data_IF_897280418049
#
_entry.id   IF_897280418049
#
_cell.length_a   1.000
_cell.length_b   1.000
_cell.length_c   1.000
_cell.angle_alpha   90.00
_cell.angle_beta   90.00
_cell.angle_gamma   90.00
#
_symmetry.space_group_name_H-M   'P 1'
#
loop_
_entity.id
_entity.type
_entity.pdbx_description
1 polymer ?
#
# COMPACT_ATOMS: atom_id res chain seq x y z
N UNK A 1 18.56 -26.45 5.37
CA UNK A 1 18.94 -25.36 4.57
C UNK A 1 19.44 -24.23 5.89
N UNK A 2 20.47 -22.89 6.14
CA UNK A 2 20.92 -22.42 6.88
C UNK A 2 19.26 -21.33 7.51
N UNK A 3 19.25 -21.15 8.56
CA UNK A 3 18.50 -20.25 9.34
C UNK A 3 18.39 -19.15 8.79
N UNK A 4 17.47 -18.28 8.36
CA UNK A 4 17.88 -16.66 7.70
C UNK A 4 17.05 -15.38 8.24
N UNK A 5 18.02 -15.05 9.40
CA UNK A 5 17.86 -14.08 10.29
C UNK A 5 17.53 -12.66 9.48
N UNK A 6 16.36 -12.18 8.96
CA UNK A 6 15.83 -11.11 8.64
C UNK A 6 14.63 -10.11 9.52
N UNK A 7 14.73 -8.57 8.73
CA UNK A 7 13.68 -7.72 9.33
C UNK A 7 12.41 -8.33 8.08
N UNK A 8 11.09 -7.56 8.73
CA UNK A 8 10.26 -7.53 7.80
C UNK A 8 10.34 -6.79 6.07
N UNK A 9 11.28 -5.74 6.56
CA UNK A 9 12.12 -5.20 4.56
C UNK A 9 12.60 -6.37 4.24
N UNK A 10 13.48 -6.89 4.94
CA UNK A 10 14.24 -8.28 4.36
C UNK A 10 13.35 -9.17 3.60
N UNK A 11 11.92 -9.38 3.77
CA UNK A 11 11.65 -10.43 3.59
C UNK A 11 11.36 -10.31 2.14
N UNK A 12 11.77 -11.56 1.35
CA UNK A 12 11.17 -11.85 -0.33
C UNK A 12 10.95 -12.81 -0.58
N UNK A 13 9.74 -12.87 -1.59
CA UNK A 13 9.14 -14.35 -1.85
C UNK A 13 9.93 -15.06 -1.96
N UNK A 14 9.84 -16.33 -1.81
CA UNK A 14 10.50 -17.86 -2.16
C UNK A 14 11.74 -17.75 -1.17
N UNK A 15 11.94 -17.14 -0.02
CA UNK A 15 12.27 -17.27 1.38
C UNK A 15 11.61 -18.64 1.88
N UNK A 16 12.96 -19.12 2.53
CA UNK A 16 12.16 -20.87 3.52
C UNK A 16 13.58 -20.62 4.89
N UNK A 17 12.99 -20.89 5.58
CA UNK A 17 13.03 -20.91 6.92
C UNK A 17 13.78 -19.60 7.61
N UNK A 18 12.59 -18.79 7.36
CA UNK A 18 12.85 -17.58 8.21
C UNK A 18 12.87 -17.61 9.60
N UNK A 19 13.49 -16.72 9.82
CA UNK A 19 13.29 -16.36 11.79
C UNK A 19 13.34 -14.72 11.53
N UNK A 20 12.58 -14.09 12.36
CA UNK A 20 12.49 -12.80 13.19
C UNK A 20 11.75 -12.56 14.50
N UNK A 21 11.82 -11.38 14.73
CA UNK A 21 10.70 -10.91 15.89
C UNK A 21 10.08 -10.06 15.38
N UNK A 22 8.66 -10.17 15.80
CA UNK A 22 7.22 -9.12 14.99
C UNK A 22 6.09 -9.37 16.21
N UNK A 23 6.01 -8.14 15.62
CA UNK A 23 4.54 -7.57 16.42
C UNK A 23 2.94 -8.25 15.77
N UNK A 24 2.37 -9.19 16.38
CA UNK A 24 1.05 -9.48 15.44
C UNK A 24 0.49 -7.84 15.68
N UNK A 25 -0.06 -7.19 14.95
CA UNK A 25 -0.82 -6.09 14.40
C UNK A 25 -3.00 -6.57 14.72
N UNK A 26 -2.70 -7.61 13.50
CA UNK A 26 -3.71 -7.97 13.61
C UNK A 26 -4.04 -9.57 13.29
N UNK A 27 -5.28 -9.80 13.41
CA UNK A 27 -5.54 -11.25 13.43
C UNK A 27 -6.81 -11.49 13.36
N UNK A 28 -7.00 -12.35 11.96
CA UNK A 28 -8.53 -12.92 11.78
C UNK A 28 -8.69 -14.47 11.31
N UNK A 29 -9.69 -15.36 12.05
CA UNK A 29 -9.63 -16.63 11.43
C UNK A 29 -10.14 -16.40 10.04
N UNK A 30 -10.09 -17.32 9.20
CA UNK A 30 -10.86 -17.29 7.89
C UNK A 30 -10.52 -18.82 7.59
N UNK A 31 -12.05 -19.28 6.85
CA UNK A 31 -12.70 -20.39 6.57
C UNK A 31 -12.65 -20.58 5.19
N UNK A 32 -11.33 -21.30 4.53
CA UNK A 32 -11.05 -21.84 3.32
C UNK A 32 -11.46 -23.37 2.74
N UNK A 33 -11.36 -23.45 1.26
CA UNK A 33 -11.86 -24.88 0.93
C UNK A 33 -10.66 -25.11 0.46
N UNK A 34 -10.19 -26.00 0.64
CA UNK A 34 -8.55 -27.12 0.29
C UNK A 34 -9.58 -29.02 -0.15
N UNK A 35 -9.66 -28.53 -1.49
CA UNK A 35 -9.81 -30.13 -2.18
C UNK A 35 -11.41 -31.06 -1.65
N UNK A 36 -12.33 -29.61 -0.96
CA UNK A 36 -13.50 -30.30 -0.39
C UNK A 36 -13.82 -30.17 0.90
N UNK A 37 -12.61 -30.24 1.85
CA UNK A 37 -12.62 -29.32 3.23
C UNK A 37 -12.43 -28.68 3.68
N UNK A 38 -12.99 -28.21 4.17
CA UNK A 38 -13.64 -26.85 4.65
C UNK A 38 -12.25 -26.84 6.09
N UNK A 39 -10.77 -25.52 6.10
CA UNK A 39 -9.81 -25.70 6.84
C UNK A 39 -10.20 -23.83 7.33
N UNK A 40 -9.98 -23.84 8.46
CA UNK A 40 -9.75 -22.40 9.03
C UNK A 40 -8.16 -22.04 8.94
N UNK A 41 -7.77 -21.12 8.45
CA UNK A 41 -6.70 -20.32 9.00
C UNK A 41 -6.75 -19.17 9.18
N UNK A 42 -5.41 -18.59 9.62
CA UNK A 42 -5.59 -17.13 10.54
C UNK A 42 -4.66 -16.32 9.58
N UNK A 43 -5.31 -15.01 9.31
CA UNK A 43 -4.52 -14.53 8.76
C UNK A 43 -4.75 -12.47 9.02
N UNK A 44 -3.60 -11.76 8.84
CA UNK A 44 -3.49 -10.31 9.52
C UNK A 44 -2.38 -9.89 9.19
N UNK A 45 -1.26 -8.61 9.85
CA UNK A 45 -0.99 -7.81 9.27
C UNK A 45 0.20 -8.08 10.75
N UNK A 46 1.70 -8.34 10.96
CA UNK A 46 2.79 -8.03 11.58
C UNK A 46 3.71 -6.96 10.87
N UNK A 47 4.56 -6.38 12.13
CA UNK A 47 5.50 -5.88 11.80
C UNK A 47 6.40 -5.53 12.74
N UNK A 48 7.79 -4.97 12.70
CA UNK A 48 9.22 -4.65 13.33
C UNK A 48 9.26 -3.09 12.79
N UNK A 49 10.68 -2.77 13.51
CA UNK A 49 10.64 -1.47 13.67
C UNK A 49 11.53 -1.29 11.84
N UNK A 50 11.31 -2.06 11.13
CA UNK A 50 11.33 -1.94 9.51
C UNK A 50 10.47 -1.52 8.82
N UNK A 51 9.10 -2.21 9.36
CA UNK A 51 7.83 -2.22 8.27
C UNK A 51 7.03 -3.26 8.76
N UNK A 52 5.78 -3.15 8.15
CA UNK A 52 4.69 -4.23 8.20
C UNK A 52 4.83 -5.12 6.94
N UNK A 53 4.15 -6.33 7.09
CA UNK A 53 3.77 -7.07 6.78
C UNK A 53 2.44 -8.33 6.40
N UNK A 54 2.56 -8.45 5.18
CA UNK A 54 0.94 -9.58 5.78
C UNK A 54 1.70 -10.99 6.00
N UNK A 55 0.28 -11.47 7.03
CA UNK A 55 0.63 -13.13 7.06
C UNK A 55 -0.38 -13.60 6.91
N UNK A 56 0.24 -15.19 6.89
CA UNK A 56 -0.99 -16.53 6.55
C UNK A 56 -0.13 -17.17 7.60
N UNK A 57 -1.30 -17.95 8.65
CA UNK A 57 -0.77 -18.92 9.42
C UNK A 57 -2.08 -20.39 9.29
N UNK A 58 -1.35 -21.33 8.41
CA UNK A 58 -1.91 -22.47 8.30
C UNK A 58 -2.56 -23.02 9.26
N UNK A 59 -2.15 -23.25 10.31
CA UNK A 59 -2.27 -23.94 11.23
C UNK A 59 -2.51 -22.96 12.61
N UNK A 60 -3.24 -23.05 13.92
CA UNK A 60 -3.54 -22.61 15.00
C UNK A 60 -2.25 -22.05 16.24
N UNK A 61 -1.20 -21.29 15.91
CA UNK A 61 -0.02 -21.07 16.60
C UNK A 61 -0.82 -20.38 17.74
N UNK A 62 -2.46 -19.32 18.35
CA UNK A 62 -2.25 -19.14 19.74
C UNK A 62 -1.82 -17.96 19.08
N UNK A 63 -1.63 -17.00 18.03
CA UNK A 63 -1.00 -15.75 17.97
C UNK A 63 -2.62 -14.70 18.68
N UNK A 64 -2.23 -13.82 19.23
CA UNK A 64 -2.62 -12.70 19.43
C UNK A 64 -2.44 -11.48 19.17
N UNK A 65 -3.17 -11.05 19.08
CA UNK A 65 -2.95 -9.54 18.34
C UNK A 65 -2.58 -8.68 19.36
N UNK A 66 -1.76 -7.29 19.02
CA UNK A 66 -0.58 -6.85 20.33
C UNK A 66 0.40 -7.56 20.94
N UNK A 67 0.62 -8.68 20.63
CA UNK A 67 1.56 -9.04 21.08
C UNK A 67 2.94 -9.40 20.43
N UNK A 68 3.74 -9.66 20.68
CA UNK A 68 5.23 -9.56 19.96
C UNK A 68 6.08 -11.23 20.70
N UNK A 69 6.67 -11.76 19.19
CA UNK A 69 7.01 -13.08 19.40
C UNK A 69 8.18 -13.17 18.30
N UNK A 70 9.14 -14.18 18.71
CA UNK A 70 10.33 -14.27 17.84
C UNK A 70 9.50 -15.55 17.27
N UNK A 71 9.87 -15.85 15.91
CA UNK A 71 9.66 -16.59 15.16
C UNK A 71 10.46 -17.23 14.52
N UNK A 72 10.31 -18.51 13.85
CA UNK A 72 11.28 -19.47 13.66
C UNK A 72 10.72 -20.07 12.57
N UNK A 73 10.89 -20.56 11.25
CA UNK A 73 10.84 -22.08 10.17
C UNK A 73 9.57 -21.34 9.77
N UNK A 74 9.42 -19.82 9.61
CA UNK A 74 8.44 -19.22 8.24
C UNK A 74 9.08 -19.11 6.94
N UNK A 75 8.20 -19.20 5.53
CA UNK A 75 8.26 -19.00 5.03
C UNK A 75 7.99 -17.67 3.84
N UNK A 76 8.24 -17.52 2.94
CA UNK A 76 7.32 -16.47 2.24
C UNK A 76 7.23 -16.19 1.06
N UNK A 77 5.64 -16.14 0.96
CA UNK A 77 5.52 -16.12 -0.34
C UNK A 77 5.09 -14.63 -1.11
N UNK A 78 4.47 -15.20 -2.44
CA UNK A 78 3.94 -13.35 -3.35
C UNK A 78 2.65 -13.36 -3.27
N UNK A 79 1.51 -12.42 -2.46
CA UNK A 79 0.18 -12.14 -3.03
C UNK A 79 0.21 -10.72 -2.49
N UNK A 80 0.22 -9.86 -3.59
CA UNK A 80 0.65 -8.27 -3.56
C UNK A 80 1.49 -7.99 -2.83
N UNK A 81 2.65 -8.17 -3.11
CA UNK A 81 4.26 -8.05 -2.05
C UNK A 81 4.43 -9.31 -1.20
N UNK A 82 5.36 -9.45 -0.61
CA UNK A 82 5.85 -10.46 0.36
C UNK A 82 4.94 -10.76 1.40
N UNK A 83 4.40 -11.88 1.42
CA UNK A 83 3.52 -13.02 2.25
C UNK A 83 3.95 -13.62 3.56
N UNK A 84 4.12 -13.34 4.60
CA UNK A 84 5.03 -14.02 5.57
C UNK A 84 3.82 -15.36 5.92
N UNK A 85 4.61 -16.67 5.76
CA UNK A 85 3.65 -17.87 5.96
C UNK A 85 4.53 -18.44 7.14
N UNK A 86 3.05 -19.11 7.70
CA UNK A 86 3.34 -20.09 8.71
C UNK A 86 2.48 -21.55 8.97
N UNK A 87 3.59 -22.43 8.77
CA UNK A 87 3.13 -23.93 8.40
C UNK A 87 3.02 -24.30 9.63
N UNK A 88 3.41 -26.06 9.77
CA UNK A 88 3.14 -27.02 11.22
C UNK A 88 4.26 -26.66 11.98
N UNK A 89 5.44 -26.63 11.47
CA UNK A 89 6.55 -26.07 11.58
C UNK A 89 6.65 -24.99 11.89
N UNK A 90 6.10 -24.27 11.96
CA UNK A 90 6.22 -22.56 12.70
C UNK A 90 7.15 -22.92 14.03
N UNK A 91 7.81 -21.89 14.80
CA UNK A 91 7.56 -22.19 16.25
C UNK A 91 7.29 -20.24 16.68
N UNK A 92 6.60 -20.27 17.33
CA UNK A 92 6.51 -19.16 18.27
C UNK A 92 7.04 -18.94 19.82
N UNK A 93 8.12 -17.94 19.90
CA UNK A 93 8.22 -17.42 21.36
C UNK A 93 7.62 -16.21 21.74
N UNK A 94 6.67 -15.98 22.35
CA UNK A 94 6.48 -14.71 22.99
C UNK A 94 7.68 -14.14 23.72
N UNK A 95 7.95 -12.98 23.33
CA UNK A 95 8.79 -11.75 24.16
C UNK A 95 7.68 -11.18 25.12
N UNK A 96 8.22 -10.81 26.37
CA UNK A 96 7.97 -10.79 27.24
C UNK A 96 8.54 -8.93 27.51
N UNK A 97 9.66 -9.00 27.05
CA UNK A 97 10.19 -7.70 26.74
C UNK A 97 10.78 -7.35 25.20
N UNK A 98 10.72 -6.18 24.88
CA UNK A 98 10.37 -6.36 23.50
C UNK A 98 10.87 -4.85 23.34
N UNK A 99 11.72 -4.56 22.11
CA UNK A 99 11.82 -3.19 21.64
C UNK A 99 10.97 -2.75 20.29
N UNK A 100 9.94 -3.52 19.53
CA UNK A 100 9.40 -3.61 18.81
C UNK A 100 8.37 -2.25 18.93
N UNK A 101 7.94 -2.09 17.68
CA UNK A 101 6.94 -0.72 17.66
C UNK A 101 5.86 -0.77 18.73
N UNK A 102 4.87 0.00 19.56
CA UNK A 102 3.28 -0.30 19.51
C UNK A 102 2.36 -0.68 19.05
N UNK A 103 0.97 -1.01 19.10
CA UNK A 103 -0.06 -0.76 18.29
C UNK A 103 -0.25 0.21 17.64
N UNK A 104 -0.35 1.37 18.72
CA UNK A 104 -0.58 2.80 17.88
C UNK A 104 0.35 3.08 16.95
N UNK A 105 1.62 2.82 16.72
CA UNK A 105 2.86 3.32 15.96
C UNK A 105 2.54 2.37 14.50
N UNK A 106 1.64 1.45 14.44
CA UNK A 106 1.54 0.95 13.18
C UNK A 106 0.31 1.52 12.96
N UNK A 107 -1.07 2.16 13.89
CA UNK A 107 -2.03 2.94 13.54
C UNK A 107 -1.75 3.51 12.41
N UNK A 108 -1.08 4.45 13.04
CA UNK A 108 -0.56 5.78 11.68
C UNK A 108 -0.05 5.31 10.03
N UNK A 109 0.17 4.32 10.58
CA UNK A 109 1.13 3.81 9.22
C UNK A 109 2.73 3.99 9.26
N UNK A 110 3.46 3.55 8.53
CA UNK A 110 4.92 3.06 8.73
C UNK A 110 5.04 4.23 7.43
N UNK A 111 6.36 5.51 7.84
CA UNK A 111 6.65 6.23 6.84
C UNK A 111 7.54 5.89 5.94
N UNK A 112 7.32 5.88 4.54
CA UNK A 112 8.53 5.64 3.39
C UNK A 112 8.92 6.40 2.78
N UNK A 113 10.67 6.57 2.19
CA UNK A 113 10.79 7.32 0.72
C UNK A 113 10.05 6.42 -0.35
N UNK A 114 9.46 6.63 -1.29
CA UNK A 114 9.61 6.28 -2.65
C UNK A 114 11.07 5.05 -2.75
N UNK A 115 11.92 5.34 -2.76
CA UNK A 115 13.70 4.88 -2.78
C UNK A 115 13.50 3.89 -2.19
N UNK A 116 13.04 3.57 -0.92
CA UNK A 116 12.91 2.66 -0.03
C UNK A 116 11.79 1.78 -0.40
N UNK A 117 10.81 2.04 -0.91
CA UNK A 117 9.41 0.72 -1.01
C UNK A 117 9.97 0.50 -2.55
N UNK A 118 10.68 0.97 -3.54
CA UNK A 118 11.54 0.36 -4.67
C UNK A 118 12.47 -0.70 -4.58
N UNK A 119 13.07 -0.13 -2.97
CA UNK A 119 14.59 -1.31 -2.98
C UNK A 119 13.78 -2.38 -2.43
N UNK A 120 13.02 -2.38 -2.13
CA UNK A 120 11.98 -3.45 -1.15
C UNK A 120 11.42 -4.31 -1.84
N UNK A 121 10.86 -3.86 -2.99
CA UNK A 121 9.41 -4.16 -3.97
C UNK A 121 8.38 -4.04 -3.67
N UNK A 122 7.91 -3.07 -2.60
CA UNK A 122 6.47 -2.36 -2.07
C UNK A 122 6.62 -2.83 -0.88
N UNK A 123 5.27 -2.67 -0.33
CA UNK A 123 4.74 -2.55 1.28
C UNK A 123 3.36 -2.66 1.57
N UNK A 124 2.81 -3.40 2.08
CA UNK A 124 1.37 -3.47 1.99
C UNK A 124 0.66 -2.46 2.86
N UNK A 125 1.05 -1.76 3.86
CA UNK A 125 0.52 -0.74 4.59
C UNK A 125 2.23 0.33 4.37
N UNK A 126 1.73 1.78 3.78
CA UNK A 126 2.52 2.41 3.54
C UNK A 126 2.21 3.90 3.66
N UNK A 127 2.84 4.97 4.59
CA UNK A 127 2.85 5.94 4.32
C UNK A 127 3.57 6.48 3.51
N UNK A 128 3.41 7.78 2.53
CA UNK A 128 4.41 8.20 1.50
C UNK A 128 3.62 9.95 1.56
N UNK A 129 5.19 10.88 1.46
CA UNK A 129 4.12 12.27 1.01
C UNK A 129 5.36 13.22 0.28
N UNK A 130 4.75 13.44 -0.45
CA UNK A 130 5.30 14.09 -1.78
C UNK A 130 4.27 15.20 -2.90
N UNK A 131 5.08 15.30 -4.31
CA UNK A 131 3.95 16.05 -4.80
C UNK A 131 3.50 15.35 -6.06
N UNK A 132 2.42 15.82 -6.57
CA UNK A 132 2.30 15.34 -7.88
C UNK A 132 2.67 16.28 -8.82
N UNK A 133 2.99 15.26 -9.55
CA UNK A 133 4.13 16.01 -10.61
C UNK A 133 3.43 15.98 -12.56
N UNK A 134 2.78 14.98 -12.70
CA UNK A 134 1.76 14.67 -13.91
C UNK A 134 0.58 14.19 -13.34
N UNK A 135 -0.46 14.42 -14.00
CA UNK A 135 -1.89 13.56 -14.29
C UNK A 135 -1.63 12.73 -15.24
N UNK A 136 -1.69 11.50 -15.29
CA UNK A 136 -1.43 10.33 -16.41
C UNK A 136 -2.67 10.00 -17.54
N UNK A 137 -2.49 9.67 -18.55
CA UNK A 137 -3.71 9.47 -19.28
C UNK A 137 -4.58 8.14 -18.52
N UNK A 138 -5.45 7.93 -18.50
CA UNK A 138 -6.41 6.91 -17.58
C UNK A 138 -6.84 7.68 -16.68
N UNK A 139 -6.72 8.81 -16.26
CA UNK A 139 -7.23 9.22 -14.87
C UNK A 139 -8.66 10.26 -15.26
N UNK A 140 -9.28 10.82 -14.85
CA UNK A 140 -10.65 11.01 -14.78
C UNK A 140 -11.86 10.17 -14.93
N UNK A 141 -13.38 10.00 -16.14
CA UNK A 141 -13.81 9.23 -16.22
C UNK A 141 -13.19 7.78 -16.67
N UNK A 142 -13.86 6.75 -16.06
CA UNK A 142 -13.24 5.44 -16.43
C UNK A 142 -14.52 4.16 -16.24
N UNK A 143 -14.38 2.93 -17.29
CA UNK A 143 -15.48 2.59 -17.24
C UNK A 143 -15.12 0.93 -16.66
N UNK A 144 -15.81 0.22 -15.90
CA UNK A 144 -15.02 -0.93 -15.07
C UNK A 144 -16.38 -1.96 -15.91
N UNK A 145 -16.08 -3.15 -15.77
CA UNK A 145 -17.04 -4.12 -15.60
C UNK A 145 -17.77 -4.66 -14.47
N UNK A 146 -19.36 -4.57 -15.05
CA UNK A 146 -19.92 -4.49 -13.51
C UNK A 146 -19.83 -5.85 -12.56
N UNK A 147 -19.39 -6.79 -13.56
CA UNK A 147 -19.19 -8.37 -12.39
C UNK A 147 -17.55 -8.67 -12.14
N UNK A 148 -16.73 -8.15 -12.81
CA UNK A 148 -15.62 -8.67 -12.47
C UNK A 148 -14.73 -7.07 -12.05
N UNK A 149 -15.38 -6.22 -11.91
CA UNK A 149 -14.71 -5.13 -11.72
C UNK A 149 -13.19 -4.41 -12.62
N UNK A 150 -13.11 -4.82 -13.51
CA UNK A 150 -11.91 -4.95 -13.95
C UNK A 150 -12.21 -3.67 -15.03
N UNK A 151 -11.31 -2.91 -15.16
CA UNK A 151 -10.92 -1.87 -16.47
C UNK A 151 -10.83 -2.11 -17.57
N UNK A 152 -12.03 -1.15 -18.25
CA UNK A 152 -12.56 -1.85 -19.72
C UNK A 152 -11.46 -0.69 -20.24
N UNK A 153 -10.76 -1.16 -21.23
CA UNK A 153 -9.82 -0.15 -22.32
C UNK A 153 -10.56 0.65 -23.46
N UNK A 154 -10.22 1.39 -23.85
CA UNK A 154 -10.17 1.90 -25.23
C UNK A 154 -10.54 1.32 -26.08
N UNK A 155 -11.76 0.82 -26.79
CA UNK A 155 -11.72 -0.05 -27.79
C UNK A 155 -12.87 -1.38 -27.78
N UNK A 156 -12.15 -1.65 -26.27
CA UNK A 156 -13.30 -2.48 -25.77
C UNK A 156 -15.08 -2.58 -25.32
N UNK A 157 -15.15 -3.66 -25.73
CA UNK A 157 -16.81 -3.90 -25.85
C UNK A 157 -17.58 -3.36 -23.90
N UNK A 158 -18.46 -2.13 -23.92
CA UNK A 158 -18.82 -1.60 -23.00
C UNK A 158 -20.29 -1.82 -22.75
N UNK A 159 -21.06 -2.57 -23.43
CA UNK A 159 -22.10 -3.52 -22.97
C UNK A 159 -22.53 -3.88 -21.27
N UNK A 160 -21.49 -4.10 -20.85
CA UNK A 160 -21.53 -4.11 -19.24
C UNK A 160 -20.80 -3.27 -18.50
N UNK A 161 -20.88 -1.95 -18.53
CA UNK A 161 -19.69 -1.23 -18.23
C UNK A 161 -20.36 -0.45 -16.82
N UNK A 162 -20.03 -0.03 -16.05
CA UNK A 162 -20.10 0.92 -15.36
C UNK A 162 -18.99 2.43 -14.94
N UNK A 163 -19.55 3.18 -15.01
CA UNK A 163 -18.81 4.48 -15.23
C UNK A 163 -18.02 4.72 -13.65
N UNK A 164 -16.72 4.74 -13.76
CA UNK A 164 -16.09 4.66 -12.43
C UNK A 164 -14.82 6.29 -12.66
N UNK A 165 -14.33 6.70 -10.97
CA UNK A 165 -13.85 7.98 -11.09
C UNK A 165 -12.32 7.54 -10.38
N UNK A 166 -11.47 7.86 -11.39
CA UNK A 166 -9.85 7.53 -10.92
C UNK A 166 -8.67 8.67 -11.07
N UNK A 167 -7.74 8.94 -10.21
CA UNK A 167 -6.72 9.18 -10.90
C UNK A 167 -5.53 8.84 -10.80
N UNK A 168 -4.76 8.87 -12.19
CA UNK A 168 -3.62 8.39 -12.45
C UNK A 168 -2.66 9.26 -12.50
N UNK A 169 -1.13 9.03 -11.05
CA UNK A 169 -0.48 10.18 -11.06
C UNK A 169 1.38 10.07 -11.24
N UNK A 170 1.96 10.72 -11.58
CA UNK A 170 3.53 10.53 -11.36
C UNK A 170 3.00 11.39 -10.09
N UNK A 171 3.70 10.63 -8.64
CA UNK A 171 4.11 11.26 -7.75
C UNK A 171 5.39 11.02 -7.21
N UNK A 172 6.00 12.18 -6.64
CA UNK A 172 7.29 12.30 -6.20
C UNK A 172 8.18 12.87 -4.63
N UNK A 173 8.03 12.29 -3.93
CA UNK A 173 8.65 12.47 -2.66
C UNK A 173 10.33 13.21 -3.02
N UNK A 174 11.05 13.42 -4.01
CA UNK A 174 12.77 13.73 -4.07
C UNK A 174 13.71 12.97 -3.87
N UNK A 175 13.23 11.46 -3.30
CA UNK A 175 14.14 10.18 -2.74
C UNK A 175 13.60 9.49 -4.43
N UNK A 176 12.47 9.73 -5.39
CA UNK A 176 12.25 8.72 -5.90
C UNK A 176 10.96 9.28 -7.00
N UNK A 177 10.02 8.27 -7.95
CA UNK A 177 8.99 8.52 -8.29
C UNK A 177 8.17 7.63 -8.37
N UNK A 178 6.45 7.65 -8.14
CA UNK A 178 6.14 6.56 -8.79
C UNK A 178 4.46 6.63 -9.68
N UNK A 179 4.00 5.81 -9.77
CA UNK A 179 2.68 6.01 -10.16
C UNK A 179 1.55 5.36 -9.49
N UNK A 180 1.07 6.50 -8.79
CA UNK A 180 -0.28 6.32 -8.24
C UNK A 180 -1.63 6.60 -8.47
N UNK A 181 -2.25 5.43 -7.54
CA UNK A 181 -3.68 5.53 -8.08
C UNK A 181 -4.52 5.73 -6.72
N UNK A 182 -5.24 6.78 -7.17
CA UNK A 182 -6.83 7.08 -6.11
C UNK A 182 -7.91 6.74 -7.06
N UNK A 183 -9.05 5.95 -6.28
CA UNK A 183 -9.89 5.30 -6.10
C UNK A 183 -10.78 6.56 -6.18
N UNK A 184 -11.94 6.43 -6.65
CA UNK A 184 -13.44 7.38 -6.82
C UNK A 184 -13.25 8.06 -5.37
N UNK A 185 -13.70 7.43 -4.57
CA UNK A 185 -14.09 8.31 -2.87
C UNK A 185 -12.73 9.12 -3.29
N UNK A 186 -11.53 8.55 -2.51
CA UNK A 186 -10.81 9.86 -2.85
C UNK A 186 -10.56 10.63 -3.73
N UNK A 187 -10.80 10.41 -5.00
CA UNK A 187 -10.96 11.68 -6.39
C UNK A 187 -12.37 12.57 -6.20
N UNK A 188 -13.05 11.65 -5.56
CA UNK A 188 -14.62 12.52 -5.10
C UNK A 188 -14.31 14.16 -4.33
N UNK A 189 -13.47 13.74 -3.05
CA UNK A 189 -13.44 14.59 -2.00
C UNK A 189 -12.41 15.18 -2.25
N UNK A 190 -10.95 15.05 -3.20
CA UNK A 190 -10.29 16.25 -3.79
C UNK A 190 -10.98 17.36 -4.99
N UNK A 191 -11.49 16.83 -5.54
CA UNK A 191 -12.08 17.41 -6.85
C UNK A 191 -13.72 18.47 -6.12
N UNK A 192 -13.84 18.28 -4.96
CA UNK A 192 -14.95 18.18 -4.46
C UNK A 192 -16.02 17.89 -5.08
N UNK A 193 -16.34 16.82 -6.04
CA UNK A 193 -17.60 16.38 -6.78
C UNK A 193 -17.58 15.00 -6.85
N UNK A 194 -19.40 14.55 -6.94
CA UNK A 194 -19.46 12.86 -6.69
C UNK A 194 -19.50 12.66 -8.60
N UNK A 195 -19.35 11.27 -8.78
CA UNK A 195 -19.35 10.77 -10.17
C UNK A 195 -20.43 11.25 -10.93
N UNK A 196 -21.98 11.50 -10.05
CA UNK A 196 -22.86 11.63 -11.01
C UNK A 196 -22.23 13.21 -11.17
N UNK A 197 -22.40 14.08 -10.69
CA UNK A 197 -22.13 15.55 -11.27
C UNK A 197 -20.91 15.54 -12.22
N UNK A 198 -19.96 14.63 -11.88
CA UNK A 198 -18.47 14.47 -12.73
C UNK A 198 -19.07 14.09 -14.40
N UNK A 199 -20.18 12.90 -14.41
CA UNK A 199 -20.70 12.86 -15.25
C UNK A 199 -21.58 13.90 -16.07
N UNK A 200 -22.44 14.85 -15.44
CA UNK A 200 -23.12 16.02 -15.78
C UNK A 200 -21.68 17.19 -16.68
N UNK A 201 -20.89 17.38 -15.78
CA UNK A 201 -19.87 18.71 -15.87
C UNK A 201 -19.11 17.77 -17.80
N UNK A 202 -18.98 16.75 -17.77
CA UNK A 202 -18.49 16.16 -19.18
C UNK A 202 -19.28 16.52 -19.77
N UNK A 203 -20.51 16.32 -20.11
CA UNK A 203 -21.93 16.14 -20.78
C UNK A 203 -22.00 18.07 -21.50
N UNK A 204 -22.07 18.69 -20.45
CA UNK A 204 -21.46 20.06 -20.35
C UNK A 204 -20.66 20.44 -21.24
N UNK A 205 -19.45 20.19 -20.60
CA UNK A 205 -18.20 20.96 -21.08
C UNK A 205 -17.16 19.93 -22.35
N UNK A 206 -18.48 19.06 -23.46
CA UNK A 206 -17.78 18.40 -24.85
C UNK A 206 -16.70 17.43 -24.58
N UNK A 207 -17.06 16.76 -23.13
CA UNK A 207 -15.37 15.62 -23.30
C UNK A 207 -14.91 16.10 -21.92
N UNK A 208 -14.39 14.31 -22.33
CA UNK A 208 -13.71 14.07 -20.58
C UNK A 208 -12.47 14.98 -20.04
N UNK A 209 -12.01 15.10 -21.08
CA UNK A 209 -10.45 15.95 -21.07
C UNK A 209 -10.72 17.03 -20.17
N UNK A 210 -11.73 17.73 -20.13
CA UNK A 210 -12.48 19.14 -19.29
C UNK A 210 -12.29 18.67 -17.88
N UNK A 211 -12.63 17.22 -17.49
CA UNK A 211 -12.77 16.89 -15.86
C UNK A 211 -11.04 16.49 -15.63
N UNK A 212 -10.48 16.34 -16.40
CA UNK A 212 -8.37 15.77 -16.31
C UNK A 212 -7.75 17.00 -16.26
N UNK A 213 -8.42 18.27 -17.16
CA UNK A 213 -7.85 19.58 -16.47
C UNK A 213 -8.34 20.10 -15.30
N UNK A 214 -9.49 19.98 -14.85
CA UNK A 214 -10.01 20.56 -13.54
C UNK A 214 -8.95 19.13 -12.37
N UNK A 215 -8.88 18.34 -12.83
CA UNK A 215 -8.04 17.58 -11.76
C UNK A 215 -6.76 17.80 -11.66
N UNK A 216 -6.27 18.59 -12.64
CA UNK A 216 -4.21 19.02 -12.74
C UNK A 216 -4.52 20.46 -12.30
N UNK A 217 -5.61 21.10 -12.23
CA UNK A 217 -5.69 22.21 -11.73
C UNK A 217 -5.47 22.04 -10.12
N UNK A 218 -6.81 20.56 -9.58
CA UNK A 218 -6.66 20.37 -8.27
C UNK A 218 -5.63 20.04 -7.52
N UNK A 219 -4.57 19.32 -8.53
CA UNK A 219 -3.51 18.33 -7.62
C UNK A 219 -2.18 18.84 -8.13
N UNK A 220 -2.10 19.56 -9.35
CA UNK A 220 -0.22 19.22 -9.61
C UNK A 220 -0.18 20.66 -8.62
N UNK A 221 1.78 20.01 -8.20
CA UNK A 221 2.89 20.92 -7.65
C UNK A 221 1.74 20.53 -5.90
N UNK A 222 0.74 20.06 -6.00
CA UNK A 222 0.60 19.54 -4.36
C UNK A 222 0.83 19.14 -3.20
N UNK A 223 1.53 19.66 -1.67
CA UNK A 223 1.60 18.52 -1.48
C UNK A 223 0.96 17.80 -0.93
N UNK A 224 0.72 16.23 -0.73
CA UNK A 224 0.01 15.29 -0.43
C UNK A 224 0.70 14.42 0.26
N UNK A 225 0.12 13.97 1.54
CA UNK A 225 0.10 12.69 2.19
C UNK A 225 -0.68 11.42 1.94
N UNK A 226 0.25 10.10 1.27
CA UNK A 226 -0.72 9.37 1.06
C UNK A 226 -0.65 8.34 1.18
N UNK A 227 -1.76 7.27 2.11
CA UNK A 227 -1.69 5.94 3.15
C UNK A 227 -1.96 5.13 2.16
N UNK A 228 -1.42 3.89 1.91
CA UNK A 228 -1.69 2.66 0.96
C UNK A 228 -0.95 1.28 0.72
N UNK A 229 -1.01 0.99 -0.37
CA UNK A 229 -0.21 0.05 -0.80
C UNK A 229 0.53 0.02 -1.75
N UNK A 230 2.52 -0.17 -1.43
CA UNK A 230 3.03 -0.35 -2.88
C UNK A 230 3.43 -1.35 -3.45
N UNK A 231 3.58 -1.87 -4.64
CA UNK A 231 4.34 -2.89 -5.40
C UNK A 231 5.54 -2.36 -6.69
N UNK A 232 6.09 -3.07 -6.47
CA UNK A 232 6.95 -2.63 -8.40
C UNK A 232 6.87 -3.78 -8.63
N UNK A 233 7.23 -3.84 -10.00
CA UNK A 233 7.09 -4.47 -11.21
C UNK A 233 8.24 -4.48 -12.42
N UNK A 234 7.82 -4.54 -13.33
CA UNK A 234 9.06 -4.38 -14.37
C UNK A 234 8.44 -2.83 -15.18
N UNK A 235 7.54 -2.08 -15.01
CA UNK A 235 7.07 -1.17 -14.96
C UNK A 235 7.42 0.18 -14.23
N UNK A 236 8.14 -0.64 -13.23
CA UNK A 236 8.31 0.34 -12.12
C UNK A 236 7.92 0.43 -10.33
N UNK A 237 7.23 1.30 -10.14
CA UNK A 237 7.15 1.63 -8.91
C UNK A 237 5.42 1.97 -8.89
N UNK A 238 4.65 1.54 -8.52
CA UNK A 238 2.94 1.70 -8.19
C UNK A 238 2.62 1.53 -6.37
N UNK A 239 2.22 2.38 -6.64
CA UNK A 239 1.14 2.65 -5.22
C UNK A 239 -0.34 3.22 -5.73
N UNK A 240 -0.88 2.54 -4.59
CA UNK A 240 -2.39 2.05 -4.56
C UNK A 240 -3.16 3.27 -3.27
N UNK A 241 -3.54 4.31 -3.19
CA UNK A 241 -3.80 5.14 -1.90
C UNK A 241 -5.58 4.30 -1.58
N UNK A 242 -5.34 4.37 -0.20
CA UNK A 242 -6.84 4.28 0.82
C UNK A 242 -6.66 5.64 0.99
N UNK A 243 -6.06 6.08 1.61
CA UNK A 243 -6.33 7.74 1.80
C UNK A 243 -5.69 8.95 1.30
N UNK A 244 -5.72 9.84 0.79
CA UNK A 244 -5.14 11.06 1.06
C UNK A 244 -4.96 12.39 2.03
N UNK A 245 -4.38 12.99 1.82
CA UNK A 245 -4.12 14.08 2.66
C UNK A 245 -3.59 15.07 2.37
N UNK A 246 -4.15 16.43 2.77
CA UNK A 246 -3.08 17.51 2.18
C UNK A 246 -1.87 17.48 3.28
N UNK A 247 -0.36 17.21 2.78
CA UNK A 247 0.65 16.67 3.50
C UNK A 247 0.83 18.59 3.77
N UNK A 248 1.61 19.02 5.19
CA UNK A 248 1.88 20.00 5.63
C UNK A 248 2.97 20.84 4.81
N UNK A 249 2.50 21.86 4.32
CA UNK A 249 4.03 22.67 3.58
C UNK A 249 4.86 22.15 4.78
N UNK A 250 5.91 21.80 3.85
CA UNK A 250 7.31 21.83 4.49
C UNK A 250 8.02 22.65 4.82
N UNK A 251 8.07 23.57 6.14
CA UNK A 251 8.80 23.88 6.79
C UNK A 251 10.74 24.53 6.15
N UNK A 252 10.67 24.73 4.98
CA UNK A 252 11.21 24.72 4.07
C UNK A 252 13.01 25.28 4.39
N UNK A 253 13.34 26.10 5.48
CA UNK A 253 13.62 26.70 6.66
C UNK A 253 14.40 25.77 7.51
N UNK A 254 13.99 24.96 8.41
CA UNK A 254 14.00 24.03 9.29
C UNK A 254 14.16 22.74 8.22
N UNK A 255 13.85 21.94 6.96
CA UNK A 255 14.05 21.01 6.76
C UNK A 255 16.03 21.19 6.14
N UNK A 256 16.22 22.78 5.62
CA UNK A 256 17.26 23.26 5.11
C UNK A 256 18.15 22.81 6.27
N UNK A 257 17.79 23.36 7.26
CA UNK A 257 19.07 23.24 8.35
C UNK A 257 19.24 21.85 9.31
N UNK A 258 18.18 21.11 8.97
CA UNK A 258 18.43 19.61 9.08
C UNK A 258 19.20 18.65 8.27
N UNK A 259 19.05 19.40 7.03
CA UNK A 259 19.93 18.46 6.19
C UNK A 259 21.44 19.08 6.13
N UNK A 260 21.35 20.34 6.59
CA UNK A 260 22.90 20.79 6.32
C UNK A 260 23.32 20.33 7.86
N UNK A 261 22.79 19.96 9.14
CA UNK A 261 23.23 19.60 10.04
C UNK A 261 23.78 18.24 9.67
N UNK A 262 22.91 17.24 8.85
CA UNK A 262 23.33 16.42 8.41
C UNK A 262 24.42 15.84 7.92
N UNK A 263 24.87 17.07 7.01
CA UNK A 263 26.01 16.93 6.49
C UNK A 263 27.52 17.34 7.02
N UNK A 264 27.13 18.20 8.11
CA UNK A 264 28.22 18.77 9.19
C UNK A 264 28.68 17.37 10.36
N UNK A 265 27.92 16.27 10.70
CA UNK A 265 28.43 15.42 10.93
C UNK A 265 28.90 13.95 10.74
#
# INVERSE_FOLDING_TARGET
QSVQKVTVVGLKPGMRNVALKLRVIDVEPRKINIKGEEKTIFGGNIGDQSGTCRFTSWEDHGIIAGKAYSVENAYVKEFNGPDLQFGEYSKFTELENDDLPSLSDYETGMNYTLAQLDERNGASDAVIEGHVFNIREGSGLIFRDKETKRLIRNGEDRKNAEPDLRVKMIFDDGSGSCTAYLNREITEKLIGRDLDSCLEFVKENFGPEALVEEMEDALLLKPLKLRGFARSDEYGLSFFAKSCEAATEIDVPNAARQFLAALEG
#
